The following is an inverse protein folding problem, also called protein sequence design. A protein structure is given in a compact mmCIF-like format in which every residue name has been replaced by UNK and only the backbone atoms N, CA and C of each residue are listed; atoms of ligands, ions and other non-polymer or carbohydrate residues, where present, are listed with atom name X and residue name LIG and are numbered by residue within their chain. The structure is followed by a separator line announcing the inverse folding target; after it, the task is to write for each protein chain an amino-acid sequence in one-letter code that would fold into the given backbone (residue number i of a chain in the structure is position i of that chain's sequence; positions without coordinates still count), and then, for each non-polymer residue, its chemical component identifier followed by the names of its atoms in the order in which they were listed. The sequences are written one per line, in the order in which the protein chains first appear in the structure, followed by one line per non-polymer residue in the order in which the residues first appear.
data_IF_498915174096
#
_entry.id   IF_498915174096
#
_cell.length_a   1.000
_cell.length_b   1.000
_cell.length_c   1.000
_cell.angle_alpha   90.00
_cell.angle_beta   90.00
_cell.angle_gamma   90.00
#
_symmetry.space_group_name_H-M   'P 1'
#
loop_
_entity.id
_entity.type
_entity.pdbx_description
1 polymer ?
#
# COMPACT_ATOMS: atom_id res chain seq x y z
N UNK A 1 19.43 -6.40 -17.16
CA UNK A 1 18.19 -6.78 -16.62
C UNK A 1 17.42 -5.83 -16.14
N UNK A 2 15.87 -6.09 -16.87
CA UNK A 2 15.23 -5.31 -16.99
C UNK A 2 14.09 -4.95 -15.43
N UNK A 3 14.20 -3.60 -15.00
CA UNK A 3 13.64 -4.04 -14.08
C UNK A 3 12.10 -4.02 -13.81
N UNK A 4 11.61 -5.22 -14.07
CA UNK A 4 9.88 -5.42 -13.91
C UNK A 4 9.68 -5.11 -12.05
N UNK A 5 9.67 -4.26 -11.69
CA UNK A 5 9.11 -4.01 -10.68
C UNK A 5 7.84 -3.69 -10.90
N UNK A 6 6.77 -4.28 -10.33
CA UNK A 6 5.77 -3.97 -10.04
C UNK A 6 5.39 -2.26 -9.14
N UNK A 7 5.00 -1.53 -9.91
CA UNK A 7 4.16 -0.14 -8.76
C UNK A 7 3.56 -0.72 -7.76
N UNK A 8 3.55 -0.10 -6.85
CA UNK A 8 2.62 -0.24 -5.64
C UNK A 8 1.01 -0.59 -5.67
N UNK A 9 0.72 0.71 -6.76
CA UNK A 9 -0.75 0.92 -7.28
C UNK A 9 -1.12 -0.35 -8.19
N UNK A 10 -0.19 -1.04 -9.06
CA UNK A 10 -0.42 -1.77 -9.86
C UNK A 10 -0.77 -3.60 -8.90
N UNK A 11 0.44 -3.32 -7.85
CA UNK A 11 0.53 -4.42 -6.92
C UNK A 11 -1.32 -4.36 -6.77
N UNK A 12 -1.66 -3.54 -5.84
CA UNK A 12 -2.93 -3.75 -5.47
C UNK A 12 -3.55 -3.81 -6.71
N UNK A 13 -3.76 -3.31 -7.35
CA UNK A 13 -4.63 -3.40 -8.14
C UNK A 13 -5.02 -5.01 -9.08
N UNK A 14 -3.78 -5.54 -9.35
CA UNK A 14 -3.55 -7.03 -9.87
C UNK A 14 -4.09 -8.14 -8.48
N UNK A 15 -3.40 -7.64 -7.14
CA UNK A 15 -4.41 -8.53 -6.36
C UNK A 15 -5.85 -8.22 -6.19
N UNK A 16 -6.37 -6.98 -6.61
CA UNK A 16 -8.13 -7.01 -6.35
C UNK A 16 -8.54 -7.84 -7.25
N UNK A 17 -7.80 -8.14 -8.33
CA UNK A 17 -8.39 -8.58 -9.90
C UNK A 17 -8.37 -10.04 -9.83
N UNK A 18 -7.37 -10.52 -9.15
CA UNK A 18 -7.17 -12.02 -8.81
C UNK A 18 -8.00 -12.50 -7.79
N UNK A 19 -8.42 -11.77 -6.39
CA UNK A 19 -9.68 -11.94 -5.57
C UNK A 19 -10.80 -12.04 -6.07
N UNK A 20 -11.30 -11.14 -7.23
CA UNK A 20 -12.30 -10.90 -8.18
C UNK A 20 -12.89 -12.38 -9.38
N UNK A 21 -11.67 -12.78 -9.77
CA UNK A 21 -11.64 -13.79 -10.46
C UNK A 21 -11.58 -14.70 -10.05
N UNK A 22 -11.20 -15.02 -9.05
CA UNK A 22 -10.78 -16.23 -8.27
C UNK A 22 -9.55 -16.59 -8.26
N UNK A 23 -8.11 -16.09 -8.60
CA UNK A 23 -7.46 -16.62 -9.53
C UNK A 23 -5.83 -17.03 -8.30
N UNK A 24 -4.75 -17.35 -8.42
CA UNK A 24 -4.10 -16.85 -7.16
C UNK A 24 -3.62 -15.75 -7.97
N UNK A 25 -3.07 -15.00 -6.29
CA UNK A 25 -2.25 -13.69 -6.46
C UNK A 25 -1.02 -14.27 -6.79
N UNK A 26 -0.23 -13.75 -7.82
CA UNK A 26 1.30 -13.66 -7.89
C UNK A 26 2.27 -13.36 -6.85
N UNK A 27 3.18 -14.42 -6.70
CA UNK A 27 4.57 -13.97 -5.84
C UNK A 27 4.45 -12.11 -5.79
N UNK A 28 5.16 -12.20 -7.18
CA UNK A 28 5.85 -10.79 -7.45
C UNK A 28 4.92 -9.22 -6.99
N UNK A 29 3.73 -9.53 -6.50
CA UNK A 29 2.48 -9.09 -5.91
C UNK A 29 3.06 -8.84 -4.70
N UNK A 30 2.76 -9.82 -3.86
CA UNK A 30 2.87 -9.97 -2.35
C UNK A 30 4.28 -9.16 -2.03
N UNK A 31 5.46 -9.60 -2.91
CA UNK A 31 6.89 -9.08 -2.95
C UNK A 31 6.84 -7.81 -2.73
N UNK A 32 6.00 -6.84 -3.62
CA UNK A 32 5.61 -5.96 -4.06
C UNK A 32 5.10 -4.63 -2.58
N UNK A 33 3.62 -6.36 -2.38
CA UNK A 33 3.20 -5.38 -1.22
C UNK A 33 4.10 -4.78 0.18
N UNK A 34 5.08 -6.35 0.76
CA UNK A 34 5.92 -6.12 1.29
C UNK A 34 6.62 -4.68 1.62
N UNK A 35 6.99 -4.11 0.57
CA UNK A 35 7.53 -2.46 0.91
C UNK A 35 6.58 -1.94 0.77
N UNK A 36 5.46 -1.79 1.64
CA UNK A 36 4.59 -0.91 2.19
C UNK A 36 5.12 0.07 2.61
N UNK A 37 6.38 -0.11 3.73
CA UNK A 37 6.74 0.81 4.88
C UNK A 37 7.61 2.55 3.83
N UNK A 38 7.84 1.89 2.74
CA UNK A 38 8.72 2.90 1.62
C UNK A 38 7.69 3.79 0.62
N UNK A 39 6.09 2.98 0.92
CA UNK A 39 5.25 3.74 0.12
C UNK A 39 5.13 5.19 0.59
N UNK A 40 4.20 6.35 -0.27
CA UNK A 40 3.98 7.61 -0.43
C UNK A 40 2.59 7.32 0.08
N UNK A 41 1.72 8.52 0.74
CA UNK A 41 0.44 9.06 1.14
C UNK A 41 -0.69 8.56 0.16
N UNK A 42 -0.31 8.54 -1.33
CA UNK A 42 -1.55 7.80 -2.25
C UNK A 42 -1.21 6.66 -2.41
N UNK A 43 -0.45 5.54 -2.36
CA UNK A 43 -0.26 4.50 -2.32
C UNK A 43 -0.48 3.79 -1.22
N UNK A 44 -0.53 3.87 0.39
CA UNK A 44 -0.94 4.20 1.41
C UNK A 44 -2.07 3.56 1.86
N UNK A 45 -2.77 4.93 1.16
CA UNK A 45 -4.32 5.20 1.35
C UNK A 45 -5.25 4.22 0.69
N UNK A 46 -4.30 4.02 -0.60
CA UNK A 46 -4.90 2.69 -1.87
C UNK A 46 -4.84 1.57 -1.20
N UNK A 47 -3.63 1.32 -0.17
CA UNK A 47 -4.14 -0.56 0.20
C UNK A 47 -4.92 -0.04 1.54
N UNK A 48 -5.05 0.85 2.47
CA UNK A 48 -6.12 0.71 3.34
C UNK A 48 -7.32 0.78 2.68
N UNK A 49 -7.71 1.68 1.77
CA UNK A 49 -9.00 1.32 1.02
C UNK A 49 -9.61 -0.53 0.36
N UNK A 50 -8.43 -0.48 -0.44
CA UNK A 50 -8.43 -1.92 -0.61
C UNK A 50 -9.16 -3.36 0.46
N UNK A 51 -8.08 -2.70 1.59
CA UNK A 51 -8.04 -4.07 2.91
C UNK A 51 -9.35 -4.05 3.41
N UNK A 52 -10.41 -3.00 3.32
CA UNK A 52 -11.85 -2.40 3.56
C UNK A 52 -12.81 -3.72 3.06
N UNK A 53 -12.23 -3.59 2.10
CA UNK A 53 -12.62 -5.00 1.31
C UNK A 53 -11.96 -7.15 1.31
N UNK A 54 -10.56 -6.91 1.25
CA UNK A 54 -9.85 -7.49 1.47
C UNK A 54 -8.82 -7.86 2.01
N UNK A 55 -9.33 -7.90 3.75
CA UNK A 55 -8.03 -7.83 4.99
C UNK A 55 -6.84 -8.75 5.19
N UNK A 56 -6.58 -9.45 3.96
CA UNK A 56 -5.61 -10.02 3.79
C UNK A 56 -4.58 -9.53 3.46
N UNK A 57 -4.74 -7.87 2.82
CA UNK A 57 -3.71 -7.33 2.18
C UNK A 57 -3.05 -6.84 3.48
N UNK A 58 -3.39 -7.19 4.73
CA UNK A 58 -2.82 -6.70 6.05
C UNK A 58 -2.20 -8.22 6.78
N UNK A 59 -1.23 -8.02 5.96
CA UNK A 59 -0.52 -9.59 6.36
C UNK A 59 -0.05 -9.56 7.72
N UNK A 60 0.46 -8.82 8.13
CA UNK A 60 1.58 -8.90 9.03
C UNK A 60 0.84 -8.11 10.58
N UNK A 61 0.86 -8.36 11.96
CA UNK A 61 0.37 -8.06 12.84
C UNK A 61 1.30 -6.54 13.23
N UNK A 62 -0.10 -6.00 13.51
CA UNK A 62 0.10 -4.47 13.58
C UNK A 62 0.59 -3.39 12.79
N UNK A 63 0.23 -4.01 11.33
CA UNK A 63 0.34 -3.40 9.98
C UNK A 63 -0.33 -2.01 9.61
N UNK A 64 -1.93 -2.19 10.15
CA UNK A 64 -2.60 -1.23 9.96
C UNK A 64 -1.53 0.31 10.79
N UNK A 65 -1.73 -0.27 12.11
CA UNK A 65 -0.81 1.00 12.78
C UNK A 65 0.16 1.75 12.64
N UNK A 66 1.11 0.63 12.09
CA UNK A 66 2.41 1.28 11.12
C UNK A 66 2.03 1.61 9.66
N UNK A 67 0.70 1.63 9.01
CA UNK A 67 0.68 2.57 7.72
C UNK A 67 -0.15 4.01 8.83
N UNK A 68 -1.19 3.48 9.59
CA UNK A 68 -1.77 5.28 10.07
C UNK A 68 -0.28 6.12 10.86
N UNK A 69 0.30 5.84 11.63
CA UNK A 69 1.76 6.65 11.87
C UNK A 69 2.40 7.36 10.95
N UNK A 70 2.25 6.60 9.82
CA UNK A 70 3.16 6.67 8.44
C UNK A 70 2.51 8.07 7.68
N UNK A 71 1.27 7.98 7.52
CA UNK A 71 0.33 8.64 6.90
C UNK A 71 0.05 10.16 8.18
N UNK A 72 0.23 9.89 9.05
CA UNK A 72 0.39 10.82 10.18
C UNK A 72 1.77 11.86 10.03
N UNK A 73 2.58 11.16 9.47
CA UNK A 73 4.25 11.32 9.44
C UNK A 73 3.35 12.87 8.10
N UNK A 74 2.91 12.12 7.02
CA UNK A 74 2.86 12.89 5.86
C UNK A 74 2.66 14.23 5.76
N UNK A 75 1.23 13.79 7.11
CA UNK A 75 0.47 15.11 7.44
C UNK A 75 0.97 16.37 7.97
N UNK A 76 2.09 15.96 8.81
CA UNK A 76 2.97 16.95 9.81
C UNK A 76 3.69 17.63 8.78
N UNK A 77 4.18 17.10 7.49
CA UNK A 77 4.89 18.18 6.36
C UNK A 77 4.53 19.13 5.89
N UNK A 78 2.56 18.69 5.45
CA UNK A 78 2.26 19.89 5.08
C UNK A 78 1.71 20.99 5.63
N UNK A 79 2.05 20.84 7.32
CA UNK A 79 1.36 22.11 8.19
C UNK A 79 2.67 23.00 7.87
N UNK A 80 4.23 22.68 7.59
CA UNK A 80 5.09 24.03 7.31
C UNK A 80 5.15 25.03 6.86
N UNK A 81 3.61 25.64 6.74
CA UNK A 81 4.00 27.08 5.72
C UNK A 81 3.86 28.27 7.16
N UNK A 82 5.37 28.77 7.52
CA UNK A 82 5.59 30.19 8.49
C UNK A 82 4.46 31.26 7.57
N UNK A 83 2.91 31.53 7.99
CA UNK A 83 2.89 32.73 7.36
C UNK A 83 3.67 33.63 8.02
N UNK A 84 4.40 34.48 7.16
CA UNK A 84 5.12 35.62 7.49
C UNK A 84 4.25 37.19 7.39
#
# INVERSE_FOLDING_TARGET
MGNNSLTPIRAIETFIRCKKEGTQVPFLVWDTIKTYQKWNQIELTGLINASVYYPELLFEPGMEERIAKRMDDFKKRIVEIPIQ
#
